data_IF_202348539654
#
_entry.id   IF_202348539654
#
_cell.length_a   1.000
_cell.length_b   1.000
_cell.length_c   1.000
_cell.angle_alpha   90.00
_cell.angle_beta   90.00
_cell.angle_gamma   90.00
#
_symmetry.space_group_name_H-M   'P 1'
#
loop_
_entity.id
_entity.type
_entity.pdbx_description
1 polymer ?
#
# COMPACT_ATOMS: atom_id res chain seq x y z
N UNK A 1 12.96 -16.54 4.26
CA UNK A 1 12.97 -15.40 4.75
C UNK A 1 14.68 -15.25 5.99
N UNK A 2 14.75 -16.79 6.63
CA UNK A 2 15.55 -16.73 7.01
C UNK A 2 17.30 -16.27 6.66
N UNK A 3 17.33 -16.88 5.08
CA UNK A 3 19.03 -16.50 4.52
C UNK A 3 18.51 -14.90 4.27
N UNK A 4 17.62 -14.78 3.96
CA UNK A 4 17.36 -12.66 3.45
C UNK A 4 18.07 -11.94 4.71
N UNK A 5 17.11 -12.52 5.77
CA UNK A 5 17.10 -11.90 7.24
C UNK A 5 19.23 -12.10 7.47
N UNK A 6 19.74 -12.87 7.56
CA UNK A 6 21.02 -13.38 7.34
C UNK A 6 22.13 -12.39 6.80
N UNK A 7 21.80 -12.49 5.47
CA UNK A 7 21.97 -11.49 4.53
C UNK A 7 22.07 -10.47 4.49
N UNK A 8 21.17 -9.71 5.15
CA UNK A 8 20.70 -7.83 5.90
C UNK A 8 21.86 -7.91 6.59
N UNK A 9 21.66 -8.68 7.87
CA UNK A 9 22.49 -8.64 8.83
C UNK A 9 23.78 -8.24 8.50
N UNK A 10 24.12 -9.07 7.56
CA UNK A 10 25.81 -9.30 7.47
C UNK A 10 26.25 -8.10 6.30
N UNK A 11 25.68 -7.49 5.31
CA UNK A 11 25.57 -6.63 4.68
C UNK A 11 25.56 -5.09 5.93
N UNK A 12 24.78 -5.25 6.74
CA UNK A 12 24.68 -4.19 8.14
C UNK A 12 25.82 -3.78 8.39
N UNK A 13 26.32 -5.39 9.10
CA UNK A 13 27.62 -5.37 9.93
C UNK A 13 29.41 -4.66 8.82
N UNK A 14 28.65 -5.22 7.69
CA UNK A 14 30.29 -4.89 6.57
C UNK A 14 29.68 -3.56 6.39
N UNK A 15 29.00 -2.63 6.25
CA UNK A 15 28.80 -1.44 5.64
C UNK A 15 28.70 -0.42 6.67
N UNK A 16 28.25 -0.76 8.18
CA UNK A 16 28.01 0.17 8.99
C UNK A 16 26.37 0.79 9.19
N UNK A 17 25.84 0.49 7.99
CA UNK A 17 24.42 1.14 7.95
C UNK A 17 23.23 0.47 8.46
N UNK A 18 22.19 0.86 8.83
CA UNK A 18 21.34 0.78 9.26
C UNK A 18 20.59 -0.65 8.44
N UNK A 19 20.39 -1.92 9.15
CA UNK A 19 20.02 -2.66 8.84
C UNK A 19 18.72 -2.96 7.51
N UNK A 20 18.42 -3.75 6.41
CA UNK A 20 17.23 -3.41 5.16
C UNK A 20 15.90 -4.24 6.15
N UNK A 21 14.95 -3.46 6.45
CA UNK A 21 13.90 -4.11 6.78
C UNK A 21 13.12 -5.68 5.92
N UNK A 22 12.85 -6.18 6.19
CA UNK A 22 12.21 -7.48 5.86
C UNK A 22 10.52 -7.76 6.34
N UNK A 23 9.65 -7.97 5.86
CA UNK A 23 8.47 -7.58 5.88
C UNK A 23 7.55 -8.46 4.61
N UNK A 24 6.32 -8.50 4.98
CA UNK A 24 5.41 -9.56 3.77
C UNK A 24 4.36 -9.28 4.06
N UNK A 25 3.41 -8.83 3.21
CA UNK A 25 1.78 -9.24 3.49
C UNK A 25 1.48 -10.26 2.95
N UNK A 26 0.42 -10.80 4.27
CA UNK A 26 0.13 -11.95 4.24
C UNK A 26 -1.13 -12.23 4.10
N UNK A 27 -2.19 -13.36 3.45
CA UNK A 27 -3.54 -13.78 3.99
C UNK A 27 -4.02 -13.29 4.90
N UNK A 28 -5.21 -13.07 4.94
CA UNK A 28 -6.19 -12.89 6.15
C UNK A 28 -7.03 -13.76 6.26
N UNK A 29 -7.46 -14.94 5.30
CA UNK A 29 -8.15 -15.89 5.05
C UNK A 29 -7.48 -17.61 5.96
N UNK A 30 -7.98 -18.33 6.62
CA UNK A 30 -8.01 -18.97 7.45
C UNK A 30 -7.31 -20.32 6.76
N UNK A 31 -8.19 -20.74 5.64
CA UNK A 31 -7.19 -22.07 5.14
C UNK A 31 -6.01 -21.65 4.27
N UNK A 32 -5.89 -20.03 3.62
CA UNK A 32 -4.32 -20.03 2.67
C UNK A 32 -3.87 -19.75 3.57
N UNK A 33 -3.59 -19.25 5.70
CA UNK A 33 -3.01 -19.27 6.57
C UNK A 33 -2.50 -20.80 6.71
N UNK A 34 -3.49 -21.69 7.38
CA UNK A 34 -2.87 -23.08 7.35
C UNK A 34 -2.11 -24.19 6.57
N UNK A 35 -2.42 -23.44 5.29
CA UNK A 35 -1.83 -24.22 4.21
C UNK A 35 -0.18 -23.65 3.92
N UNK A 36 0.05 -22.23 4.23
CA UNK A 36 1.24 -21.74 3.50
C UNK A 36 2.06 -21.12 4.11
N UNK A 37 2.01 -20.75 5.86
CA UNK A 37 2.53 -20.64 6.64
C UNK A 37 2.98 -20.80 8.25
N UNK A 38 4.17 -20.83 8.39
CA UNK A 38 4.68 -21.00 9.62
C UNK A 38 4.55 -20.00 10.42
N UNK A 39 3.39 -19.77 10.81
CA UNK A 39 3.21 -18.41 11.54
C UNK A 39 4.14 -18.08 12.43
N UNK A 40 4.34 -18.85 13.49
CA UNK A 40 5.42 -18.64 14.78
C UNK A 40 6.96 -18.05 13.83
N UNK A 41 7.28 -18.98 13.33
CA UNK A 41 8.57 -19.08 12.68
C UNK A 41 8.92 -17.71 11.83
N UNK A 42 7.37 -17.45 10.67
CA UNK A 42 7.91 -16.17 10.32
C UNK A 42 7.57 -14.92 11.09
N UNK A 43 6.75 -15.04 12.11
CA UNK A 43 6.71 -14.06 13.38
C UNK A 43 8.13 -13.25 14.06
N UNK A 44 8.91 -14.19 13.86
CA UNK A 44 10.35 -14.00 14.61
C UNK A 44 11.24 -13.45 13.49
N UNK A 45 10.98 -13.87 12.40
CA UNK A 45 11.90 -13.46 11.36
C UNK A 45 12.03 -12.14 10.47
N UNK A 46 10.09 -11.94 10.81
CA UNK A 46 9.96 -10.22 10.19
C UNK A 46 9.61 -8.99 10.93
N UNK A 47 10.28 -7.86 10.45
CA UNK A 47 10.08 -6.88 11.21
C UNK A 47 9.10 -6.54 11.25
N UNK A 48 8.30 -6.71 10.60
CA UNK A 48 6.14 -6.54 10.76
C UNK A 48 6.02 -7.15 9.80
N UNK A 49 4.69 -7.84 9.75
CA UNK A 49 3.35 -8.35 8.89
C UNK A 49 2.34 -7.52 8.58
N UNK A 50 2.32 -7.27 6.78
CA UNK A 50 1.18 -6.68 6.64
C UNK A 50 -0.07 -7.75 6.22
N UNK A 51 -1.19 -7.77 7.35
CA UNK A 51 -1.60 -8.81 7.27
C UNK A 51 -2.75 -8.02 6.44
N UNK A 52 -3.78 -9.06 5.15
CA UNK A 52 -4.28 -8.20 3.78
C UNK A 52 -5.74 -8.58 4.31
N UNK A 53 -6.27 -7.56 5.18
CA UNK A 53 -7.98 -7.80 6.09
C UNK A 53 -8.85 -7.22 4.65
N UNK A 54 -8.94 -7.84 4.15
CA UNK A 54 -9.75 -7.16 2.58
C UNK A 54 -9.81 -8.42 1.75
N UNK A 55 -10.50 -8.23 0.35
CA UNK A 55 -11.24 -9.40 -0.44
C UNK A 55 -11.47 -10.61 0.46
N UNK A 56 -12.31 -10.40 1.30
CA UNK A 56 -13.18 -11.36 2.35
C UNK A 56 -13.92 -12.03 1.29
N UNK A 57 -14.81 -10.55 0.67
CA UNK A 57 -15.90 -11.27 -0.42
C UNK A 57 -15.72 -10.40 -1.69
N UNK A 58 -16.09 -11.11 -2.59
CA UNK A 58 -15.98 -10.55 -4.34
C UNK A 58 -17.16 -11.27 -5.08
N UNK A 59 -16.61 -10.65 -6.48
CA UNK A 59 -17.72 -11.82 -7.97
C UNK A 59 -17.37 -12.57 -7.49
N UNK A 60 -16.71 -13.59 -6.99
CA UNK A 60 -16.34 -14.69 -7.12
C UNK A 60 -17.35 -15.90 -5.82
N UNK A 61 -18.12 -14.97 -4.85
CA UNK A 61 -19.09 -15.86 -4.68
C UNK A 61 -20.40 -15.68 -5.39
N UNK A 62 -21.20 -16.25 -4.36
CA UNK A 62 -23.07 -16.39 -5.00
C UNK A 62 -23.97 -15.52 -4.32
N UNK A 63 -23.30 -15.02 -3.07
CA UNK A 63 -24.51 -13.95 -3.02
C UNK A 63 -23.41 -12.63 -2.60
N UNK A 64 -23.82 -11.47 -2.28
CA UNK A 64 -23.61 -10.27 -1.91
C UNK A 64 -22.60 -10.29 -0.31
N UNK A 65 -21.40 -10.14 -0.21
CA UNK A 65 -20.90 -9.60 0.93
C UNK A 65 -19.42 -8.34 1.13
N UNK A 66 -19.44 -7.98 2.22
CA UNK A 66 -18.78 -7.23 2.43
C UNK A 66 -17.03 -7.00 2.25
N UNK A 67 -16.36 -6.41 1.42
CA UNK A 67 -14.55 -6.41 0.92
C UNK A 67 -13.73 -6.29 1.90
N UNK A 68 -14.30 -5.86 3.36
CA UNK A 68 -13.37 -6.00 4.55
C UNK A 68 -14.07 -5.55 5.63
N UNK A 69 -15.65 -6.69 6.11
CA UNK A 69 -15.90 -6.40 7.73
C UNK A 69 -15.02 -6.24 8.49
N UNK A 70 -14.81 -5.65 9.54
CA UNK A 70 -14.51 -5.88 10.91
C UNK A 70 -14.91 -6.92 11.80
N UNK A 71 -16.78 -7.09 12.11
CA UNK A 71 -16.54 -8.64 12.54
C UNK A 71 -17.54 -9.40 12.06
N UNK A 72 -17.75 -10.68 12.56
CA UNK A 72 -18.64 -11.25 11.84
C UNK A 72 -20.00 -11.44 11.87
N UNK A 73 -20.22 -10.86 10.58
CA UNK A 73 -21.74 -10.84 10.58
C UNK A 73 -23.06 -11.46 10.68
N UNK A 74 -24.07 -11.60 11.41
CA UNK A 74 -25.57 -12.14 11.57
C UNK A 74 -25.98 -13.05 10.39
N UNK A 75 -25.60 -12.68 9.30
CA UNK A 75 -25.94 -13.79 8.49
C UNK A 75 -24.52 -14.79 7.53
N UNK A 76 -23.27 -14.41 8.31
CA UNK A 76 -22.02 -15.62 8.10
C UNK A 76 -22.27 -16.45 8.74
N UNK A 77 -22.50 -17.65 7.90
CA UNK A 77 -22.58 -19.19 8.21
C UNK A 77 -21.25 -20.43 7.71
N UNK A 78 -21.02 -21.14 8.28
CA UNK A 78 -19.62 -22.26 7.87
C UNK A 78 -18.52 -21.04 8.12
N UNK A 79 -17.71 -21.30 7.10
CA UNK A 79 -16.22 -20.32 6.97
C UNK A 79 -16.29 -19.14 6.41
N UNK A 80 -17.28 -18.75 6.20
CA UNK A 80 -17.45 -17.36 6.06
C UNK A 80 -17.55 -16.60 7.19
N UNK A 81 -17.70 -17.07 8.77
CA UNK A 81 -17.40 -16.77 9.95
C UNK A 81 -16.14 -16.18 10.20
N UNK A 82 -15.06 -16.90 9.40
CA UNK A 82 -13.72 -16.71 9.83
C UNK A 82 -13.15 -15.39 8.99
N UNK A 83 -14.01 -15.18 7.69
CA UNK A 83 -14.11 -13.98 6.87
C UNK A 83 -13.99 -12.03 7.07
N UNK A 84 -13.54 -11.73 8.38
CA UNK A 84 -13.59 -10.67 8.89
C UNK A 84 -12.00 -10.16 9.76
N UNK A 85 -11.64 -8.74 9.72
CA UNK A 85 -10.45 -8.21 10.00
C UNK A 85 -10.21 -8.82 11.75
N UNK A 86 -11.15 -8.39 12.52
CA UNK A 86 -11.32 -9.02 14.00
C UNK A 86 -10.56 -10.71 14.01
N UNK A 87 -11.25 -11.70 13.34
CA UNK A 87 -10.81 -12.82 13.27
C UNK A 87 -9.33 -13.02 12.85
N UNK A 88 -9.29 -12.64 11.69
CA UNK A 88 -7.83 -12.16 11.02
C UNK A 88 -6.56 -11.93 11.90
N UNK A 89 -6.99 -11.32 12.45
CA UNK A 89 -5.92 -10.19 12.95
C UNK A 89 -5.57 -11.07 14.60
N UNK A 90 -6.49 -11.70 15.24
CA UNK A 90 -6.59 -12.53 16.49
C UNK A 90 -5.93 -14.05 15.81
N UNK A 91 -6.53 -14.63 14.90
CA UNK A 91 -5.75 -15.42 13.97
C UNK A 91 -4.45 -15.52 14.21
N UNK A 92 -3.22 -14.42 13.46
CA UNK A 92 -2.12 -14.52 13.60
C UNK A 92 -1.20 -13.96 14.88
N UNK A 93 -2.03 -13.43 15.63
CA UNK A 93 -1.60 -13.26 17.11
C UNK A 93 -1.37 -14.73 18.52
N UNK A 94 -2.93 -15.16 17.92
CA UNK A 94 -3.14 -16.42 18.64
C UNK A 94 -2.02 -17.70 18.34
N UNK A 95 -1.06 -17.80 17.05
CA UNK A 95 -0.11 -18.52 16.45
C UNK A 95 1.12 -18.25 16.78
N UNK A 96 1.44 -16.99 17.43
CA UNK A 96 3.00 -16.57 17.62
C UNK A 96 3.37 -15.12 16.82
N UNK A 97 2.64 -14.68 16.49
CA UNK A 97 3.16 -13.37 16.03
C UNK A 97 2.91 -12.42 17.10
N UNK A 98 3.86 -11.66 17.45
CA UNK A 98 3.62 -10.42 18.20
C UNK A 98 2.77 -9.33 17.80
N UNK A 99 2.23 -8.53 18.83
CA UNK A 99 1.25 -7.59 18.13
C UNK A 99 1.40 -6.72 17.63
N UNK A 100 2.84 -6.25 17.77
CA UNK A 100 3.25 -4.77 17.82
C UNK A 100 3.76 -5.07 16.29
N UNK A 101 4.07 -6.70 16.01
CA UNK A 101 4.69 -6.82 14.62
C UNK A 101 3.38 -6.98 13.38
N UNK A 102 2.22 -6.80 14.04
CA UNK A 102 0.94 -6.98 12.94
C UNK A 102 0.32 -5.48 12.70
N UNK A 103 0.15 -5.28 11.39
CA UNK A 103 -0.16 -4.42 10.80
C UNK A 103 -1.85 -4.73 10.41
N UNK A 104 -2.77 -4.18 10.77
CA UNK A 104 -3.93 -4.29 10.03
C UNK A 104 -4.06 -3.77 8.73
N UNK A 105 -4.36 -4.17 8.02
CA UNK A 105 -5.03 -3.63 6.24
C UNK A 105 -5.97 -2.90 6.07
N UNK A 106 -6.40 -1.78 5.68
CA UNK A 106 -7.12 -0.50 5.46
C UNK A 106 -7.42 -0.71 4.03
N UNK A 107 -8.19 -1.15 3.30
CA UNK A 107 -8.42 -0.96 1.78
C UNK A 107 -9.02 0.40 1.64
N UNK A 108 -8.30 0.77 0.27
CA UNK A 108 -8.86 2.25 -0.48
C UNK A 108 -9.87 2.08 -1.41
N UNK A 109 -10.75 0.87 -1.50
CA UNK A 109 -11.50 0.13 -2.17
C UNK A 109 -12.75 -0.65 -2.01
N UNK A 110 -13.65 -0.68 -3.37
CA UNK A 110 -14.87 -1.94 -2.73
C UNK A 110 -14.59 -2.75 -3.66
N UNK A 111 -15.44 -3.76 -3.30
CA UNK A 111 -16.14 -4.79 -4.11
C UNK A 111 -17.12 -5.06 -4.57
N UNK A 112 -17.38 -5.22 -6.03
CA UNK A 112 -18.62 -4.79 -6.07
C UNK A 112 -19.72 -6.61 -6.74
N UNK A 113 -21.19 -6.22 -6.91
CA UNK A 113 -21.69 -7.36 -7.33
C UNK A 113 -22.51 -6.72 -7.79
N UNK A 114 -23.24 -7.75 -8.84
CA UNK A 114 -24.66 -7.99 -9.85
C UNK A 114 -25.29 -8.72 -9.12
N UNK A 115 -26.32 -8.11 -8.78
CA UNK A 115 -27.46 -8.26 -8.07
C UNK A 115 -28.66 -8.96 -9.18
N UNK A 116 -29.22 -10.23 -8.72
CA UNK A 116 -30.01 -11.52 -9.69
C UNK A 116 -31.50 -10.97 -9.44
N UNK A 117 -31.85 -10.48 -7.73
CA UNK A 117 -33.05 -9.91 -7.54
C UNK A 117 -33.30 -8.93 -6.68
N UNK A 118 -34.31 -8.23 -6.65
CA UNK A 118 -34.37 -7.13 -6.00
C UNK A 118 -33.75 -7.28 -4.70
N UNK A 119 -33.96 -7.71 -4.23
CA UNK A 119 -32.90 -8.07 -2.74
C UNK A 119 -31.94 -7.59 -2.72
N UNK A 120 -31.20 -6.62 -1.68
CA UNK A 120 -30.29 -6.14 -1.52
C UNK A 120 -29.42 -5.81 -0.55
N UNK A 121 -30.07 -7.12 0.21
CA UNK A 121 -29.28 -7.33 1.57
C UNK A 121 -27.94 -8.37 1.48
N UNK A 122 -27.19 -8.36 2.28
CA UNK A 122 -26.08 -9.02 2.71
C UNK A 122 -26.35 -10.32 2.79
N UNK A 123 -25.62 -11.17 1.35
CA UNK A 123 -26.14 -12.51 1.42
C UNK A 123 -27.30 -12.15 0.43
N UNK A 124 -27.71 -11.17 -0.51
CA UNK A 124 -28.36 -11.39 -1.19
C UNK A 124 -27.88 -11.55 -2.78
N UNK A 125 -28.71 -12.20 -3.32
CA UNK A 125 -28.36 -13.26 -4.35
C UNK A 125 -27.77 -12.56 -5.82
N UNK A 126 -26.60 -13.14 -5.84
CA UNK A 126 -25.66 -12.27 -7.32
C UNK A 126 -25.77 -12.95 -8.41
N UNK A 127 -25.39 -12.98 -9.84
CA UNK A 127 -25.34 -13.26 -10.95
C UNK A 127 -23.76 -13.26 -11.69
N UNK A 128 -22.63 -12.49 -10.44
CA UNK A 128 -21.15 -12.38 -10.83
C UNK A 128 -20.85 -11.33 -10.26
N UNK A 129 -19.93 -10.92 -10.10
CA UNK A 129 -19.36 -9.16 -10.25
C UNK A 129 -20.03 -8.04 -10.31
N UNK A 130 -20.13 -7.29 -10.25
CA UNK A 130 -20.30 -5.58 -10.76
C UNK A 130 -19.91 -5.50 -11.56
N UNK A 131 -20.31 -4.04 -12.10
CA UNK A 131 -19.83 -3.52 -13.56
C UNK A 131 -18.40 -2.97 -13.48
N UNK A 132 -17.54 -2.68 -14.02
CA UNK A 132 -16.18 -2.40 -14.48
C UNK A 132 -16.08 -0.86 -13.64
N UNK A 133 -15.54 -0.43 -13.51
CA UNK A 133 -15.47 0.88 -12.46
C UNK A 133 -14.95 1.96 -14.24
N UNK A 134 -15.12 3.53 -14.31
CA UNK A 134 -14.57 4.01 -15.47
C UNK A 134 -13.53 4.08 -15.45
N UNK A 135 -12.63 3.91 -13.93
CA UNK A 135 -11.14 4.59 -14.28
C UNK A 135 -10.69 3.04 -14.12
N UNK A 136 -10.82 2.12 -12.95
CA UNK A 136 -9.96 1.25 -12.83
C UNK A 136 -10.51 0.28 -13.74
N UNK A 137 -11.17 -0.11 -14.42
CA UNK A 137 -11.26 -0.57 -15.71
C UNK A 137 -11.48 -2.42 -15.48
N UNK A 138 -12.26 -3.10 -13.95
CA UNK A 138 -12.07 -4.14 -13.72
C UNK A 138 -13.36 -4.46 -12.93
N UNK A 139 -14.00 -5.50 -13.27
CA UNK A 139 -15.41 -6.14 -12.93
C UNK A 139 -15.38 -6.60 -11.50
N UNK A 140 -16.29 -6.11 -10.36
CA UNK A 140 -15.97 -6.46 -9.38
C UNK A 140 -15.32 -5.85 -8.21
N UNK A 141 -14.35 -4.60 -8.77
CA UNK A 141 -13.75 -4.40 -7.95
C UNK A 141 -13.73 -2.26 -8.34
N UNK A 142 -14.15 -1.39 -7.50
CA UNK A 142 -14.09 0.11 -7.70
C UNK A 142 -13.17 1.01 -6.87
N UNK A 143 -12.08 1.65 -6.79
CA UNK A 143 -11.63 2.52 -6.47
C UNK A 143 -12.70 3.13 -5.30
N UNK A 144 -11.54 3.70 -4.31
CA UNK A 144 -12.78 4.87 -3.25
C UNK A 144 -13.29 6.16 -4.03
N UNK A 145 -12.58 6.66 -4.91
CA UNK A 145 -13.43 7.51 -5.67
C UNK A 145 -13.99 6.96 -6.85
N UNK A 146 -14.11 5.95 -7.18
CA UNK A 146 -15.24 5.42 -8.15
C UNK A 146 -16.87 5.10 -6.83
N UNK A 147 -16.49 4.60 -5.99
CA UNK A 147 -17.57 4.34 -4.86
C UNK A 147 -18.01 6.08 -5.01
N UNK A 148 -17.25 6.85 -4.71
CA UNK A 148 -17.92 8.08 -4.00
C UNK A 148 -18.35 8.79 -5.13
N UNK A 149 -18.22 8.76 -6.34
CA UNK A 149 -19.09 9.05 -7.72
C UNK A 149 -20.61 8.00 -8.02
N UNK A 150 -20.53 7.00 -7.60
CA UNK A 150 -21.46 6.05 -7.28
C UNK A 150 -22.45 6.17 -6.54
N UNK A 151 -22.00 6.75 -5.61
CA UNK A 151 -22.77 7.13 -4.37
C UNK A 151 -23.78 8.09 -4.73
N UNK A 152 -23.00 8.97 -5.75
CA UNK A 152 -24.71 9.92 -5.64
C UNK A 152 -25.95 9.33 -6.46
N UNK A 153 -26.79 9.24 -5.86
CA UNK A 153 -28.21 8.81 -6.18
C UNK A 153 -28.09 7.43 -5.72
N UNK A 154 -26.88 6.53 -5.11
CA UNK A 154 -27.44 5.30 -4.71
C UNK A 154 -27.73 5.25 -3.28
N UNK A 155 -28.42 4.22 -3.02
CA UNK A 155 -29.07 3.96 -1.89
C UNK A 155 -27.75 3.41 -0.79
N UNK A 156 -27.39 4.38 0.25
CA UNK A 156 -26.06 4.18 1.15
C UNK A 156 -27.29 3.22 2.46
N UNK A 157 -26.32 2.26 3.02
CA UNK A 157 -26.87 1.24 3.96
C UNK A 157 -25.66 1.42 5.01
N UNK A 158 -25.77 1.07 6.65
CA UNK A 158 -24.53 0.39 7.20
C UNK A 158 -25.16 -1.07 7.94
N UNK A 159 -24.22 -1.44 7.74
CA UNK A 159 -24.16 -2.96 8.21
C UNK A 159 -23.58 -3.40 10.17
N UNK A 160 -24.40 -3.01 10.59
CA UNK A 160 -24.01 -2.28 12.04
C UNK A 160 -23.41 -3.80 13.00
N UNK A 161 -23.51 -5.05 12.22
CA UNK A 161 -22.97 -6.40 13.18
C UNK A 161 -21.47 -6.50 12.40
N UNK A 162 -21.08 -5.87 11.42
CA UNK A 162 -19.96 -5.47 9.97
C UNK A 162 -19.14 -4.18 10.96
N UNK A 163 -20.04 -3.15 11.12
CA UNK A 163 -19.14 -2.22 11.15
C UNK A 163 -18.42 -1.43 10.06
N UNK A 164 -19.40 -1.86 8.52
CA UNK A 164 -19.01 -0.96 7.49
C UNK A 164 -19.83 -0.70 6.99
N UNK A 165 -19.74 0.01 5.65
CA UNK A 165 -21.17 0.20 4.61
C UNK A 165 -21.10 -0.24 3.61
N UNK A 166 -22.19 -0.63 3.26
CA UNK A 166 -22.55 -1.29 1.09
C UNK A 166 -23.43 0.28 0.84
N UNK A 167 -23.75 0.35 -0.24
CA UNK A 167 -24.86 0.48 -1.17
C UNK A 167 -24.80 0.12 -2.78
N UNK A 168 -26.19 0.23 -3.01
CA UNK A 168 -26.09 -0.16 -3.97
C UNK A 168 -27.58 1.04 -5.01
N UNK A 169 -27.18 0.57 -6.10
CA UNK A 169 -28.15 1.01 -7.21
C UNK A 169 -28.77 0.30 -8.45
N UNK A 170 -30.16 0.17 -8.72
CA UNK A 170 -30.06 -0.48 -9.50
C UNK A 170 -29.80 -1.98 -9.87
N UNK A 171 -29.04 -2.38 -10.40
CA UNK A 171 -28.68 -4.04 -9.83
C UNK A 171 -27.29 -4.31 -9.37
N UNK A 172 -26.40 -3.07 -9.17
CA UNK A 172 -25.46 -2.87 -8.74
C UNK A 172 -25.01 -2.79 -7.01
N UNK A 173 -24.07 -3.20 -6.55
CA UNK A 173 -23.91 -3.13 -4.98
C UNK A 173 -22.57 -3.30 -4.64
N UNK A 174 -22.22 -2.73 -3.81
CA UNK A 174 -20.67 -2.41 -3.30
C UNK A 174 -21.07 -2.33 -2.07
N UNK A 175 -19.67 -2.88 -1.10
CA UNK A 175 -19.30 -3.10 -0.17
C UNK A 175 -17.75 -2.35 -0.12
N UNK A 176 -17.77 -1.37 0.52
CA UNK A 176 -16.52 -0.21 0.43
C UNK A 176 -16.42 0.20 1.78
N UNK A 177 -14.88 0.82 2.37
CA UNK A 177 -15.08 1.69 3.70
C UNK A 177 -15.17 3.05 3.41
N UNK A 178 -15.41 3.86 4.31
CA UNK A 178 -16.02 4.88 5.00
C UNK A 178 -14.96 5.31 5.62
N UNK A 179 -14.71 7.05 6.22
CA UNK A 179 -14.27 7.55 7.44
C UNK A 179 -14.76 7.18 8.67
N UNK A 180 -16.02 6.38 8.01
CA UNK A 180 -16.52 6.25 9.88
C UNK A 180 -15.88 4.54 10.23
N UNK A 181 -15.90 3.89 8.96
CA UNK A 181 -15.79 2.22 9.26
C UNK A 181 -14.24 2.40 9.83
N UNK A 182 -13.51 3.41 9.17
CA UNK A 182 -12.38 3.69 9.22
C UNK A 182 -11.71 3.90 10.69
N UNK A 183 -13.03 4.68 11.36
CA UNK A 183 -12.57 4.84 13.30
C UNK A 183 -12.83 3.72 13.65
N UNK A 184 -14.01 2.67 13.21
CA UNK A 184 -14.12 1.66 14.36
C UNK A 184 -12.85 0.57 14.49
N UNK A 185 -12.12 0.77 13.23
CA UNK A 185 -11.48 0.14 12.39
C UNK A 185 -9.89 -0.02 13.46
N UNK A 186 -9.48 1.52 13.44
CA UNK A 186 -8.37 1.92 14.50
C UNK A 186 -8.92 2.02 15.52
N UNK A 187 -10.09 2.07 16.50
CA UNK A 187 -10.07 1.45 17.92
C UNK A 187 -9.83 0.10 17.93
N UNK A 188 -10.22 -0.48 16.88
CA UNK A 188 -10.29 -2.04 17.29
C UNK A 188 -8.61 -2.54 17.06
N UNK A 189 -7.70 -1.71 16.47
CA UNK A 189 -6.35 -1.95 16.19
C UNK A 189 -5.88 -1.24 17.66
N UNK A 190 -6.20 -0.20 17.93
CA UNK A 190 -5.31 0.10 19.13
C UNK A 190 -5.86 -0.36 20.05
N UNK A 191 -7.54 -1.25 20.99
CA UNK A 191 -7.74 -1.85 21.92
C UNK A 191 -6.82 -3.36 21.98
N UNK A 192 -6.38 -3.68 20.66
CA UNK A 192 -5.87 -5.42 20.37
C UNK A 192 -4.17 -4.91 20.28
N UNK A 193 -3.85 -3.77 20.51
CA UNK A 193 -2.07 -3.13 20.72
C UNK A 193 -1.63 -3.67 19.54
N UNK A 194 -2.03 -3.92 18.01
CA UNK A 194 -1.65 -3.64 17.27
C UNK A 194 -0.25 -2.85 16.69
N UNK A 195 0.72 -3.83 15.73
CA UNK A 195 1.51 -2.50 15.53
C UNK A 195 1.21 -1.19 14.30
N UNK A 196 0.41 -1.43 14.25
CA UNK A 196 -0.12 -0.12 13.08
C UNK A 196 -1.07 -0.65 12.29
N UNK A 197 -1.32 0.27 10.89
CA UNK A 197 -2.07 0.10 9.28
C UNK A 197 -0.99 0.17 8.07
N UNK A 198 -1.84 -1.04 7.41
CA UNK A 198 -1.07 -0.86 6.28
C UNK A 198 -2.68 -0.52 5.21
N UNK A 199 -2.19 -0.24 3.79
CA UNK A 199 -3.31 0.48 3.17
C UNK A 199 -2.90 -0.04 1.68
N UNK A 200 -4.01 -0.52 1.42
CA UNK A 200 -3.86 -0.74 -0.30
C UNK A 200 -4.76 0.07 -0.61
N UNK A 201 -4.97 0.71 -1.75
CA UNK A 201 -3.53 1.31 -1.72
C UNK A 201 -3.65 2.96 -2.14
N UNK A 202 -2.77 3.98 -1.87
CA UNK A 202 -2.42 5.43 -1.70
C UNK A 202 -2.72 5.92 -3.08
N UNK A 203 -3.12 5.17 -4.39
CA UNK A 203 -3.53 5.46 -5.58
C UNK A 203 -5.24 5.16 -5.98
N UNK A 204 -5.59 4.43 -4.99
CA UNK A 204 -7.12 4.10 -4.96
C UNK A 204 -8.44 5.12 -3.63
N UNK A 205 -7.22 5.66 -2.88
CA UNK A 205 -8.31 6.91 -2.40
C UNK A 205 -8.33 8.04 -3.36
N UNK A 206 -9.43 8.80 -2.84
CA UNK A 206 -9.32 10.26 -3.74
C UNK A 206 -7.99 10.85 -2.96
N UNK A 207 -7.08 10.76 -3.88
CA UNK A 207 -5.72 11.88 -4.10
C UNK A 207 -5.65 12.85 -4.19
N UNK A 208 -6.66 13.07 -5.26
CA UNK A 208 -6.91 14.70 -5.87
C UNK A 208 -7.58 15.24 -5.09
N UNK A 209 -8.56 14.80 -4.37
CA UNK A 209 -9.73 15.01 -3.64
C UNK A 209 -10.60 15.84 -4.63
N UNK A 210 -11.06 15.17 -5.54
CA UNK A 210 -11.91 15.89 -6.67
C UNK A 210 -13.27 15.06 -6.95
N UNK A 211 -13.13 13.84 -5.98
CA UNK A 211 -14.21 13.17 -6.20
C UNK A 211 -15.40 13.03 -4.99
N UNK A 212 -14.90 13.14 -3.93
CA UNK A 212 -15.16 12.78 -2.95
C UNK A 212 -16.16 13.74 -1.97
N UNK A 213 -15.44 15.25 -2.62
CA UNK A 213 -15.80 16.29 -1.61
C UNK A 213 -15.11 16.40 0.01
N UNK A 214 -14.12 15.56 0.54
CA UNK A 214 -13.79 14.97 1.32
C UNK A 214 -12.28 15.64 1.65
N UNK A 215 -11.58 16.21 0.69
CA UNK A 215 -10.17 17.07 0.30
C UNK A 215 -9.37 15.55 -0.19
N UNK A 216 -7.90 16.17 0.03
CA UNK A 216 -6.53 15.33 -0.63
C UNK A 216 -6.93 13.83 0.30
N UNK A 217 -6.54 12.54 -0.15
CA UNK A 217 -6.82 10.84 0.39
C UNK A 217 -7.17 11.21 1.72
N UNK A 218 -8.72 11.22 1.63
CA UNK A 218 -10.07 11.26 2.76
C UNK A 218 -9.13 10.24 3.74
N UNK A 219 -9.41 9.02 3.18
CA UNK A 219 -9.46 7.73 4.19
C UNK A 219 -7.98 7.80 4.71
N UNK A 220 -7.11 7.89 3.65
CA UNK A 220 -5.66 7.93 4.77
C UNK A 220 -5.19 9.28 5.27
N UNK A 221 -5.77 10.17 5.23
CA UNK A 221 -5.35 11.35 6.23
C UNK A 221 -6.56 10.70 7.65
N UNK A 222 -7.38 10.41 7.23
CA UNK A 222 -8.22 9.97 8.58
C UNK A 222 -7.29 9.21 9.21
N UNK A 223 -7.03 8.15 8.55
CA UNK A 223 -5.94 7.29 9.52
C UNK A 223 -5.18 7.63 10.31
N UNK A 224 -4.38 8.06 9.36
CA UNK A 224 -3.08 9.08 9.93
C UNK A 224 -3.61 10.11 11.11
N UNK A 225 -4.34 10.30 11.28
CA UNK A 225 -5.05 11.29 12.39
C UNK A 225 -5.39 10.69 13.16
N UNK A 226 -6.52 9.22 13.29
CA UNK A 226 -6.75 8.59 14.15
C UNK A 226 -5.36 8.11 15.08
N UNK A 227 -4.90 7.60 14.30
CA UNK A 227 -3.31 6.89 14.61
C UNK A 227 -2.62 8.01 15.81
N UNK A 228 -3.03 9.37 15.72
CA UNK A 228 -1.87 10.84 16.45
C UNK A 228 -0.71 11.13 15.56
N UNK A 229 -0.46 10.57 14.46
CA UNK A 229 0.61 10.56 13.81
C UNK A 229 0.63 12.09 13.21
N UNK A 230 1.09 13.14 13.83
CA UNK A 230 1.31 14.35 13.11
C UNK A 230 2.68 14.78 12.56
N UNK A 231 2.02 15.21 11.90
CA UNK A 231 3.28 15.75 10.63
C UNK A 231 4.87 16.51 11.38
N UNK A 232 4.86 15.93 12.57
CA UNK A 232 5.74 16.16 12.83
C UNK A 232 7.22 15.81 12.75
N UNK A 233 8.34 16.95 11.88
CA UNK A 233 9.66 15.82 11.60
C UNK A 233 9.80 14.69 11.70
N UNK A 234 10.11 14.14 10.59
CA UNK A 234 10.35 12.48 11.18
C UNK A 234 11.64 12.67 11.71
N UNK A 235 12.03 13.13 13.04
CA UNK A 235 13.66 13.32 13.91
C UNK A 235 13.54 11.50 13.90
N UNK A 236 15.00 11.21 13.23
CA UNK A 236 15.08 9.74 12.97
C UNK A 236 15.59 9.57 14.78
N UNK A 237 14.56 8.98 15.47
CA UNK A 237 14.79 7.80 16.79
C UNK A 237 14.99 6.89 16.44
N UNK A 238 16.52 6.85 16.62
CA UNK A 238 17.78 5.97 16.39
C UNK A 238 18.86 6.13 15.63
N UNK A 239 19.94 7.45 15.78
CA UNK A 239 21.01 7.18 15.54
C UNK A 239 21.82 6.03 16.40
N UNK A 240 22.43 4.59 16.19
CA UNK A 240 23.27 3.76 16.78
C UNK A 240 24.35 4.43 17.80
N UNK A 241 24.94 4.07 18.82
CA UNK A 241 25.97 5.07 18.83
C UNK A 241 26.81 4.73 18.10
N UNK A 242 27.72 5.55 17.67
CA UNK A 242 28.91 5.65 16.82
C UNK A 242 29.87 4.62 17.83
N UNK A 243 30.71 3.69 16.27
CA UNK A 243 31.78 3.14 17.32
C UNK A 243 32.85 4.38 17.67
N UNK A 244 33.79 4.14 18.42
CA UNK A 244 35.02 4.85 18.96
C UNK A 244 35.70 4.50 17.75
N UNK A 245 36.52 5.22 17.40
CA UNK A 245 37.50 5.24 16.29
C UNK A 245 38.78 4.89 17.02
N UNK A 246 39.33 3.81 16.62
CA UNK A 246 40.96 3.14 17.04
C UNK A 246 41.57 3.77 14.95
N UNK A 247 42.07 4.85 15.27
CA UNK A 247 43.34 5.21 14.03
C UNK A 247 44.39 3.95 13.86
N UNK A 248 44.62 3.33 12.98
CA UNK A 248 44.83 3.59 11.71
C UNK A 248 45.99 2.19 10.94
N UNK A 249 46.10 3.11 9.44
CA UNK A 249 47.18 2.70 8.95
C UNK A 249 45.98 1.68 7.71
N UNK A 250 46.38 2.44 6.26
CA UNK A 250 46.82 0.59 5.28
C UNK A 250 46.55 1.55 3.74
N UNK A 251 47.65 1.95 3.16
CA UNK A 251 47.18 2.12 1.63
C UNK A 251 47.17 0.96 0.83
N UNK A 252 46.42 0.97 -0.52
CA UNK A 252 46.42 0.02 -1.20
C UNK A 252 45.95 0.51 -2.89
N UNK A 253 46.38 0.77 -3.73
CA UNK A 253 45.23 1.21 -4.94
C UNK A 253 45.45 -0.19 -6.34
N UNK A 254 44.49 0.13 -6.91
CA UNK A 254 44.63 -0.78 -8.22
C UNK A 254 43.31 -0.69 -8.92
N UNK A 255 43.57 -0.39 -10.03
CA UNK A 255 42.44 -0.19 -11.06
C UNK A 255 41.57 -1.57 -11.21
N UNK A 256 40.86 -1.49 -12.22
CA UNK A 256 40.08 -2.36 -13.51
C UNK A 256 38.66 -2.24 -13.20
N UNK A 257 38.60 -1.62 -14.75
CA UNK A 257 37.29 -1.70 -15.44
C UNK A 257 36.49 -2.74 -15.92
N UNK A 258 35.26 -2.81 -16.42
CA UNK A 258 34.21 -3.78 -17.22
C UNK A 258 33.24 -3.78 -16.62
N UNK A 259 32.07 -3.72 -17.49
CA UNK A 259 31.86 -3.11 -18.81
C UNK A 259 30.45 -3.38 -19.34
N UNK A 260 29.67 -2.51 -19.90
CA UNK A 260 28.19 -2.84 -20.26
C UNK A 260 27.05 -1.71 -20.10
N UNK A 261 26.39 -1.37 -21.15
CA UNK A 261 26.17 -0.98 -22.68
C UNK A 261 25.16 0.13 -22.61
N UNK A 262 25.34 1.07 -23.92
CA UNK A 262 23.70 1.47 -24.45
C UNK A 262 23.70 2.92 -24.08
N UNK A 263 24.34 3.56 -24.76
CA UNK A 263 23.31 5.50 -24.76
C UNK A 263 24.41 6.47 -25.39
N UNK A 264 24.12 6.66 -26.39
CA UNK A 264 25.12 7.20 -27.74
C UNK A 264 25.80 8.83 -26.90
N UNK A 265 26.86 8.44 -26.58
CA UNK A 265 27.22 10.03 -25.81
C UNK A 265 28.10 11.13 -27.12
N UNK A 266 27.37 11.97 -27.06
CA UNK A 266 28.00 13.44 -27.55
C UNK A 266 28.62 13.86 -26.05
N UNK A 267 29.71 14.33 -25.53
CA UNK A 267 30.42 14.49 -24.58
C UNK A 267 30.16 16.31 -24.64
N UNK A 268 29.17 16.90 -24.38
CA UNK A 268 29.14 18.12 -24.26
C UNK A 268 29.66 19.26 -23.45
N UNK A 269 30.60 18.53 -22.24
CA UNK A 269 31.04 18.53 -21.11
C UNK A 269 30.14 19.11 -20.08
N UNK A 270 28.73 19.59 -20.15
CA UNK A 270 27.73 20.12 -19.17
C UNK A 270 27.46 19.51 -17.94
N UNK A 271 27.91 17.82 -17.79
CA UNK A 271 28.56 17.15 -16.21
C UNK A 271 29.69 17.54 -15.67
N UNK A 272 30.39 18.19 -15.86
CA UNK A 272 32.00 18.76 -15.89
C UNK A 272 31.79 19.61 -14.60
N UNK A 273 32.16 18.96 -13.37
CA UNK A 273 32.37 19.91 -12.07
C UNK A 273 30.74 20.13 -11.60
N UNK A 274 29.87 19.48 -11.80
CA UNK A 274 28.38 19.04 -11.36
C UNK A 274 27.87 17.99 -10.43
N UNK A 275 27.58 17.91 -9.59
CA UNK A 275 27.01 16.88 -8.76
C UNK A 275 26.57 15.43 -9.61
N UNK A 276 26.36 14.30 -9.43
CA UNK A 276 25.36 13.53 -9.70
C UNK A 276 24.19 13.61 -9.69
N UNK A 277 22.87 13.66 -10.90
CA UNK A 277 21.75 14.19 -10.87
C UNK A 277 21.20 14.58 -12.08
N UNK A 278 19.74 14.75 -11.98
CA UNK A 278 19.02 14.89 -13.15
C UNK A 278 19.19 16.80 -12.91
N UNK A 279 19.17 16.96 -14.71
CA UNK A 279 19.24 18.32 -14.48
C UNK A 279 18.62 19.20 -15.82
N UNK A 280 17.87 20.60 -15.77
CA UNK A 280 17.36 20.97 -16.88
C UNK A 280 18.02 21.04 -18.45
N UNK A 281 17.52 20.82 -19.63
CA UNK A 281 18.51 21.38 -21.01
C UNK A 281 17.46 23.25 -20.86
N UNK A 282 18.97 23.77 -20.69
CA UNK A 282 18.29 25.24 -21.18
C UNK A 282 17.96 25.92 -22.01
N UNK A 283 18.56 24.57 -23.38
CA UNK A 283 17.79 24.77 -25.08
C UNK A 283 16.68 24.60 -25.09
N UNK A 284 15.90 23.35 -24.52
CA UNK A 284 14.94 22.37 -24.74
C UNK A 284 14.53 22.35 -23.79
N UNK A 285 13.04 22.68 -23.59
CA UNK A 285 12.04 21.89 -22.32
C UNK A 285 11.94 20.68 -21.86
N UNK A 286 11.79 20.32 -23.13
CA UNK A 286 10.94 18.58 -23.63
C UNK A 286 12.71 17.46 -23.30
N UNK A 287 13.70 17.75 -22.62
CA UNK A 287 14.92 17.43 -22.40
C UNK A 287 15.70 17.24 -21.07
N UNK A 288 16.32 16.66 -21.00
CA UNK A 288 17.01 17.27 -19.64
C UNK A 288 18.43 16.16 -19.72
N UNK A 289 19.14 16.36 -19.10
CA UNK A 289 21.03 16.47 -18.53
C UNK A 289 20.88 15.06 -17.54
N UNK A 290 21.56 14.02 -17.51
CA UNK A 290 21.43 13.32 -16.38
C UNK A 290 23.45 13.62 -16.00
N UNK A 291 23.41 14.00 -14.98
CA UNK A 291 24.86 13.62 -14.69
C UNK A 291 25.27 12.40 -14.27
N UNK A 292 26.24 11.69 -14.06
CA UNK A 292 26.56 10.57 -13.73
C UNK A 292 28.37 10.31 -13.53
N UNK A 293 29.08 10.30 -12.53
CA UNK A 293 30.50 10.58 -12.19
C UNK A 293 31.20 11.04 -12.95
N UNK A 294 30.66 12.94 -13.33
CA UNK A 294 31.00 14.05 -14.41
C UNK A 294 30.69 13.53 -15.81
N UNK A 295 29.78 12.51 -16.16
CA UNK A 295 29.58 12.54 -17.68
C UNK A 295 28.25 13.09 -18.05
N UNK A 296 28.41 13.57 -18.95
CA UNK A 296 26.83 13.89 -19.49
C UNK A 296 25.81 12.82 -20.45
N UNK A 297 24.77 12.71 -19.88
CA UNK A 297 24.15 11.68 -21.06
C UNK A 297 22.74 12.58 -20.92
N UNK A 298 22.29 12.65 -22.55
CA UNK A 298 21.27 14.01 -22.85
C UNK A 298 19.57 12.86 -23.46
N UNK A 299 18.61 13.16 -22.60
CA UNK A 299 17.41 12.38 -22.86
C UNK A 299 16.00 13.08 -23.03
N UNK A 300 15.21 12.78 -23.39
CA UNK A 300 14.03 13.19 -24.02
C UNK A 300 12.64 12.89 -23.27
N UNK A 301 11.90 13.84 -22.79
CA UNK A 301 10.58 13.22 -22.36
C UNK A 301 9.84 12.91 -23.24
N UNK A 302 8.83 12.44 -23.05
CA UNK A 302 7.87 11.55 -23.68
C UNK A 302 7.09 12.40 -24.34
N UNK A 303 6.63 11.96 -25.43
CA UNK A 303 5.97 12.91 -26.66
C UNK A 303 4.89 13.82 -25.85
N UNK A 304 4.63 15.16 -25.46
CA UNK A 304 4.12 16.15 -25.05
C UNK A 304 4.16 16.66 -23.78
N UNK A 305 4.92 15.79 -23.06
CA UNK A 305 5.70 16.33 -21.79
C UNK A 305 6.81 17.16 -21.51
N UNK A 306 7.49 17.96 -20.57
CA UNK A 306 8.29 18.94 -20.57
C UNK A 306 9.01 18.53 -19.21
N UNK A 307 10.10 18.65 -19.23
CA UNK A 307 10.66 18.35 -18.08
C UNK A 307 10.86 19.65 -17.14
N UNK A 308 9.96 18.94 -15.64
CA UNK A 308 9.70 19.93 -14.54
C UNK A 308 10.75 19.73 -13.44
N UNK A 309 11.67 21.09 -13.12
CA UNK A 309 13.11 21.16 -12.34
C UNK A 309 12.35 20.90 -10.81
N UNK A 310 11.08 20.90 -10.43
CA UNK A 310 10.56 20.50 -8.94
C UNK A 310 10.82 19.01 -8.60
N UNK A 311 10.20 18.07 -9.56
CA UNK A 311 9.96 16.95 -9.51
C UNK A 311 11.37 16.01 -10.08
N UNK A 312 12.06 16.58 -10.49
CA UNK A 312 12.94 16.03 -11.40
C UNK A 312 12.71 14.84 -12.82
N UNK A 313 11.75 15.37 -13.03
CA UNK A 313 10.53 14.37 -13.80
C UNK A 313 10.18 15.02 -14.89
N UNK A 314 9.29 14.41 -16.71
CA UNK A 314 8.86 14.97 -17.30
C UNK A 314 7.37 14.61 -16.66
N UNK A 315 6.71 16.24 -17.13
CA UNK A 315 5.04 15.90 -16.72
C UNK A 315 4.89 17.17 -17.79
N UNK A 316 3.58 17.46 -17.59
CA UNK A 316 2.81 17.53 -18.53
C UNK A 316 2.91 19.32 -18.25
N UNK A 317 3.46 20.45 -19.52
CA UNK A 317 2.90 21.80 -19.46
C UNK A 317 2.64 22.54 -18.48
#
# INVERSE_FOLDING_TARGET
LQEMLTAFDEEAKNTGRPRLLITAAVSAGKGTIDAGYEIAEIGKLLDFISVMTYDFHGGWDTCTGHNSPLHVGSKDEGDMRYFNCEFAMKYWRANGVPSEKLLMGFPTYGRTFRLSTSDTSVCAPVSGAGSSGPYTREAGFWASYEVCTFLNGATKVWIEDQKVPYAYKDTEWVGYDNIESYGYKVDFLKENNLGGAMVWAIDLDDFSGSFCNEGKYPLISKLKSLLGLSSGSCSSVHQPPRPESGGDGGSGGGGGEGGGDGGSGGDDGFCTGKADGIYSDPKDSTKYYQCAGGRTFHFQCAQGLVFDENCKCCNWP
#
